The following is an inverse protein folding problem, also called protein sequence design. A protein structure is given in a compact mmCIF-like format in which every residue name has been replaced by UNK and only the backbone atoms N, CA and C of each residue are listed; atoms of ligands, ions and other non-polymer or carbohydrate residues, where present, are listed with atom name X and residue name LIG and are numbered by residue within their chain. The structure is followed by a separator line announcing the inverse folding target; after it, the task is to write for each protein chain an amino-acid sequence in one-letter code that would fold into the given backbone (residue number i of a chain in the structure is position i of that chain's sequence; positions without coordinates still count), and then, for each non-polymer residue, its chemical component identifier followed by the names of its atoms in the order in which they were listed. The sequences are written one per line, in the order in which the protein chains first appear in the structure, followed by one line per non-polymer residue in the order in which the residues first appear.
data_IF_415867020599
#
_entry.id   IF_415867020599
#
_cell.length_a   1.000
_cell.length_b   1.000
_cell.length_c   1.000
_cell.angle_alpha   90.00
_cell.angle_beta   90.00
_cell.angle_gamma   90.00
#
_symmetry.space_group_name_H-M   'P 1'
#
loop_
_entity.id
_entity.type
_entity.pdbx_description
1 polymer ?
#
# COMPACT_ATOMS: atom_id res chain seq x y z
N UNK A 1 7.96 0.95 2.32
CA UNK A 1 7.60 -0.27 1.71
C UNK A 1 7.61 -0.97 3.35
N UNK A 2 8.17 -1.12 4.53
CA UNK A 2 9.03 -2.09 5.31
C UNK A 2 7.66 -3.19 6.04
N UNK A 3 6.28 -2.54 5.88
CA UNK A 3 5.18 -3.77 5.86
C UNK A 3 4.03 -3.42 5.65
N UNK A 4 4.03 -4.87 4.18
CA UNK A 4 2.96 -4.58 3.33
C UNK A 4 1.40 -5.41 3.98
N UNK A 5 1.13 -4.81 5.53
CA UNK A 5 0.04 -4.91 6.00
C UNK A 5 -1.02 -5.85 5.88
N UNK A 6 -0.49 -6.77 5.73
CA UNK A 6 -1.36 -8.30 6.02
C UNK A 6 -2.18 -8.95 5.76
N UNK A 7 -1.98 -10.02 5.55
CA UNK A 7 -2.58 -11.66 5.02
C UNK A 7 -1.64 -12.16 4.32
N UNK A 8 -0.76 -12.90 4.97
CA UNK A 8 0.57 -12.98 4.43
C UNK A 8 0.81 -13.24 3.19
N UNK A 9 0.66 -12.38 1.92
CA UNK A 9 1.06 -12.88 0.59
C UNK A 9 2.38 -13.15 0.32
N UNK A 10 2.36 -14.56 0.20
CA UNK A 10 3.71 -14.90 -0.47
C UNK A 10 3.80 -15.43 -1.66
N UNK A 11 4.91 -15.23 -2.51
CA UNK A 11 5.14 -15.85 -3.16
C UNK A 11 5.78 -17.37 -3.55
N UNK A 12 5.06 -18.35 -3.67
CA UNK A 12 5.62 -20.04 -3.53
C UNK A 12 6.32 -20.09 -4.80
N UNK A 13 7.27 -21.23 -4.67
CA UNK A 13 8.07 -21.55 -6.07
C UNK A 13 6.78 -22.24 -6.84
N UNK A 14 7.28 -21.36 -8.56
CA UNK A 14 6.25 -22.30 -9.33
C UNK A 14 5.93 -23.66 -9.58
N UNK A 15 4.90 -24.49 -9.21
CA UNK A 15 5.11 -25.84 -9.67
C UNK A 15 5.54 -26.78 -10.71
N UNK A 16 5.41 -25.48 -11.86
CA UNK A 16 6.51 -26.10 -13.55
C UNK A 16 7.31 -25.02 -13.57
N UNK A 17 8.44 -25.57 -14.37
CA UNK A 17 9.54 -24.80 -15.17
C UNK A 17 9.50 -24.14 -15.98
N UNK A 18 9.46 -22.59 -15.78
CA UNK A 18 8.73 -21.33 -16.67
C UNK A 18 7.31 -20.48 -15.92
N UNK A 19 7.02 -21.40 -15.24
CA UNK A 19 5.55 -20.61 -14.92
C UNK A 19 6.00 -19.49 -13.69
N UNK A 20 5.17 -18.36 -13.61
CA UNK A 20 4.92 -17.38 -12.88
C UNK A 20 5.20 -17.85 -10.93
N UNK A 21 5.71 -17.27 -9.90
CA UNK A 21 4.90 -17.90 -8.46
C UNK A 21 3.67 -17.58 -8.07
N UNK A 22 3.38 -18.91 -7.31
CA UNK A 22 1.80 -19.29 -6.67
C UNK A 22 1.70 -18.06 -5.96
N UNK A 23 0.94 -17.42 -5.96
CA UNK A 23 0.67 -16.03 -5.57
C UNK A 23 -0.44 -16.69 -4.04
N UNK A 24 -0.53 -16.91 -3.04
CA UNK A 24 -1.03 -16.93 -1.70
C UNK A 24 -1.63 -15.95 -1.05
N UNK A 25 -3.01 -15.55 -0.83
CA UNK A 25 -3.62 -14.29 -0.28
C UNK A 25 -4.00 -13.37 -0.88
N UNK A 26 -4.10 -12.07 0.02
CA UNK A 26 -5.18 -10.72 -0.74
C UNK A 26 -4.34 -10.65 -2.56
N UNK A 27 -4.86 -10.91 -3.78
CA UNK A 27 -4.23 -10.31 -4.73
C UNK A 27 -3.76 -9.02 -5.25
N UNK A 28 -4.34 -8.40 -4.68
CA UNK A 28 -3.60 -6.78 -4.17
C UNK A 28 -2.39 -6.71 -3.49
N UNK A 29 -2.41 -7.57 -2.55
CA UNK A 29 -0.93 -7.67 -1.59
C UNK A 29 0.33 -8.32 -2.30
N UNK A 30 -0.27 -9.30 -3.29
CA UNK A 30 0.64 -9.97 -3.86
C UNK A 30 1.18 -9.51 -4.75
N UNK A 31 0.04 -8.34 -6.12
CA UNK A 31 0.65 -7.71 -6.99
C UNK A 31 1.57 -6.63 -6.15
N UNK A 32 1.46 -5.79 -4.97
CA UNK A 32 2.05 -5.15 -4.21
C UNK A 32 3.53 -5.48 -3.93
N UNK A 33 3.40 -6.91 -3.15
CA UNK A 33 4.72 -7.31 -3.13
C UNK A 33 5.66 -8.14 -4.26
N UNK A 34 4.93 -8.58 -5.63
CA UNK A 34 5.70 -8.63 -6.90
C UNK A 34 6.21 -7.06 -7.37
N UNK A 35 5.57 -5.97 -7.07
CA UNK A 35 6.22 -5.12 -7.79
C UNK A 35 7.54 -4.68 -6.97
N UNK A 36 7.24 -5.00 -5.49
CA UNK A 36 8.92 -5.07 -4.91
C UNK A 36 9.55 -5.99 -5.28
N UNK A 37 9.68 -6.80 -5.42
CA UNK A 37 10.07 -7.98 -6.31
C UNK A 37 10.93 -7.32 -7.81
N UNK A 38 9.86 -6.77 -8.17
CA UNK A 38 10.24 -6.05 -9.94
C UNK A 38 11.40 -5.40 -9.86
N UNK A 39 11.15 -4.43 -8.45
CA UNK A 39 12.60 -3.54 -8.10
C UNK A 39 13.66 -3.76 -7.85
N UNK A 40 13.94 -4.88 -7.59
CA UNK A 40 14.76 -5.92 -7.29
C UNK A 40 15.26 -5.63 -5.81
N UNK A 41 14.15 -5.42 -4.89
CA UNK A 41 14.44 -5.56 -3.37
C UNK A 41 13.66 -6.83 -2.82
N UNK A 42 14.13 -7.54 -1.79
CA UNK A 42 14.11 -8.80 -1.11
C UNK A 42 12.88 -7.55 -0.22
N UNK A 43 11.83 -8.18 0.25
CA UNK A 43 11.20 -7.94 1.58
C UNK A 43 11.48 -9.47 2.72
N UNK A 44 11.91 -10.22 2.67
CA UNK A 44 12.44 -11.35 3.25
C UNK A 44 12.78 -10.94 4.80
N UNK A 45 13.60 -10.03 4.53
CA UNK A 45 14.50 -9.82 5.78
C UNK A 45 13.82 -8.63 6.67
N UNK A 46 12.80 -7.89 5.55
CA UNK A 46 11.65 -7.02 6.74
C UNK A 46 10.94 -7.45 7.75
N UNK A 47 10.46 -8.71 6.74
CA UNK A 47 9.09 -9.40 7.13
C UNK A 47 9.69 -10.40 8.46
N UNK A 48 10.67 -10.76 8.56
CA UNK A 48 11.76 -11.60 9.55
C UNK A 48 11.83 -10.59 10.98
N UNK A 49 12.03 -9.51 10.49
CA UNK A 49 12.23 -8.54 11.63
C UNK A 49 10.99 -8.11 12.20
N UNK A 50 9.95 -7.54 11.54
CA UNK A 50 8.43 -7.72 12.20
C UNK A 50 7.50 -8.43 11.63
N UNK A 51 7.64 -9.78 12.32
CA UNK A 51 6.54 -10.68 12.43
C UNK A 51 5.46 -10.28 13.33
N UNK A 52 4.19 -10.87 12.55
CA UNK A 52 2.87 -10.68 13.28
C UNK A 52 2.55 -10.23 14.37
N UNK A 53 3.17 -11.29 15.75
CA UNK A 53 3.29 -10.76 17.03
C UNK A 53 3.92 -9.92 17.39
N UNK A 54 4.53 -9.00 16.21
CA UNK A 54 5.34 -7.68 16.93
C UNK A 54 4.47 -6.38 16.18
N UNK A 55 3.01 -6.84 15.62
CA UNK A 55 2.41 -5.65 15.67
C UNK A 55 1.43 -5.01 16.55
N UNK A 56 1.82 -3.99 16.90
CA UNK A 56 0.92 -3.75 18.32
C UNK A 56 -0.61 -3.25 17.87
N UNK A 57 -0.93 -2.90 17.14
CA UNK A 57 -2.38 -3.09 16.58
C UNK A 57 -2.51 -3.17 15.05
N UNK A 58 -3.86 -3.92 14.64
CA UNK A 58 -4.39 -3.74 13.63
C UNK A 58 -5.83 -3.75 13.20
N UNK A 59 -5.76 -2.45 12.20
CA UNK A 59 -7.34 -2.06 11.94
C UNK A 59 -7.15 -2.75 10.25
N UNK A 60 -8.22 -3.98 10.65
CA UNK A 60 -8.74 -4.88 9.53
C UNK A 60 -9.29 -3.90 8.58
N UNK A 61 -9.42 -4.81 7.11
CA UNK A 61 -10.13 -4.23 6.11
C UNK A 61 -11.64 -3.94 6.06
N UNK A 62 -12.04 -2.58 6.02
CA UNK A 62 -13.67 -2.47 6.63
C UNK A 62 -14.38 -1.74 5.16
N UNK A 63 -15.42 -1.38 4.81
CA UNK A 63 -16.13 -1.23 3.55
C UNK A 63 -16.34 -0.66 3.76
N UNK A 64 -16.60 0.52 4.70
CA UNK A 64 -16.57 1.96 5.00
C UNK A 64 -15.47 2.57 5.24
N UNK A 65 -14.19 2.41 5.23
CA UNK A 65 -13.27 2.98 5.26
C UNK A 65 -12.27 2.79 3.67
N UNK A 66 -12.68 1.71 3.34
CA UNK A 66 -12.26 0.98 2.03
C UNK A 66 -10.44 0.98 2.26
N UNK A 67 -9.75 1.08 3.31
CA UNK A 67 -8.13 0.68 4.08
C UNK A 67 -8.28 0.10 5.22
N UNK A 68 -6.99 -0.89 5.26
CA UNK A 68 -6.30 -1.22 5.94
C UNK A 68 -5.10 -0.84 6.93
N UNK A 69 -4.82 -0.69 8.10
CA UNK A 69 -4.61 -0.57 8.71
C UNK A 69 -3.10 -0.80 9.95
N UNK A 70 -1.76 -0.88 9.99
CA UNK A 70 -1.09 -1.59 10.56
C UNK A 70 -0.46 -0.59 11.60
N UNK A 71 -0.30 -0.84 12.88
CA UNK A 71 0.54 -0.06 13.80
C UNK A 71 1.42 -0.76 14.52
N UNK A 72 3.22 -0.68 14.46
CA UNK A 72 4.02 -0.54 14.62
C UNK A 72 4.72 0.21 15.65
N UNK A 73 5.65 -0.40 16.61
CA UNK A 73 6.13 0.20 17.74
C UNK A 73 7.66 0.44 17.08
N UNK A 74 8.14 1.34 17.28
CA UNK A 74 9.87 1.79 16.34
C UNK A 74 10.90 1.82 17.69
N UNK A 75 12.00 1.62 17.64
CA UNK A 75 12.68 1.65 18.95
C UNK A 75 12.88 2.39 19.61
N UNK A 76 12.52 3.95 19.37
CA UNK A 76 12.30 5.27 20.37
C UNK A 76 10.55 4.77 21.51
N UNK A 77 10.39 4.24 21.12
CA UNK A 77 9.04 3.28 21.78
C UNK A 77 7.77 4.42 20.76
N UNK A 78 8.21 5.46 20.23
CA UNK A 78 6.62 5.69 19.52
C UNK A 78 6.51 4.90 18.57
N UNK A 79 5.22 5.14 17.99
CA UNK A 79 4.28 4.18 16.98
C UNK A 79 4.55 4.75 15.74
N UNK A 80 4.22 4.04 14.40
CA UNK A 80 4.22 4.36 13.31
C UNK A 80 3.07 3.40 12.70
N UNK A 81 2.37 4.10 12.15
CA UNK A 81 1.15 3.36 11.80
C UNK A 81 1.27 3.24 9.84
N UNK A 82 1.01 2.36 9.24
CA UNK A 82 0.97 2.15 7.95
C UNK A 82 -0.41 1.99 7.44
N UNK A 83 -0.96 2.71 7.04
CA UNK A 83 -2.65 2.47 6.07
C UNK A 83 -2.31 2.15 4.28
N UNK A 84 -2.96 1.48 3.93
CA UNK A 84 -2.90 0.91 2.14
C UNK A 84 -4.60 1.13 2.21
N UNK A 85 -5.46 1.67 1.15
CA UNK A 85 -6.77 1.37 0.85
C UNK A 85 -7.08 2.40 -1.01
N UNK A 86 -8.25 2.14 -0.78
CA UNK A 86 -8.65 2.89 -2.50
C UNK A 86 -8.04 4.44 -1.95
N UNK A 87 -7.35 4.76 -3.35
CA UNK A 87 -6.58 5.54 -3.34
C UNK A 87 -6.81 7.25 -2.91
N UNK A 88 -8.04 7.35 -3.54
CA UNK A 88 -8.88 8.30 -3.04
C UNK A 88 -9.72 9.18 -1.42
N UNK A 89 -10.00 7.96 -1.21
CA UNK A 89 -10.16 7.79 0.52
C UNK A 89 -8.72 7.77 1.17
N UNK A 90 -7.80 6.85 1.00
CA UNK A 90 -6.35 7.55 1.65
C UNK A 90 -5.96 8.87 1.99
N UNK A 91 -6.25 8.99 0.53
CA UNK A 91 -5.71 10.39 0.55
C UNK A 91 -6.41 11.81 0.84
N UNK A 92 -7.31 11.73 0.92
CA UNK A 92 -8.34 12.48 1.79
C UNK A 92 -8.07 12.85 3.72
N UNK A 93 -7.08 11.68 3.80
CA UNK A 93 -7.19 11.73 5.17
C UNK A 93 -5.55 11.93 5.53
N UNK A 94 -4.59 12.14 4.09
CA UNK A 94 -3.20 12.71 4.15
C UNK A 94 -3.22 14.44 4.37
N UNK A 95 -2.72 14.97 5.14
CA UNK A 95 -1.98 16.36 5.42
C UNK A 95 -0.46 16.13 4.90
N UNK A 96 0.11 15.18 4.97
CA UNK A 96 1.93 15.42 4.38
C UNK A 96 1.77 14.51 3.00
N UNK A 97 3.11 14.47 1.99
CA UNK A 97 3.14 14.16 0.92
C UNK A 97 4.98 13.24 0.81
N UNK A 98 5.22 12.32 0.64
CA UNK A 98 6.71 12.36 0.69
C UNK A 98 7.23 12.80 -0.50
N UNK A 99 8.22 14.10 -0.76
CA UNK A 99 9.33 14.11 -2.06
C UNK A 99 10.02 12.87 -2.65
N UNK A 100 10.69 13.43 -3.60
CA UNK A 100 11.36 12.22 -4.56
C UNK A 100 13.08 11.88 -3.40
N UNK A 101 13.03 12.65 -2.41
CA UNK A 101 14.05 12.46 -1.47
C UNK A 101 13.73 11.97 -0.27
N UNK A 102 12.43 11.53 0.00
CA UNK A 102 12.31 11.01 1.10
C UNK A 102 11.21 11.82 2.26
N UNK A 103 11.53 12.87 1.95
CA UNK A 103 11.00 14.20 3.11
C UNK A 103 9.65 14.54 3.01
N UNK A 104 8.71 14.32 4.07
CA UNK A 104 7.67 14.57 3.97
C UNK A 104 7.47 16.40 4.15
N UNK A 105 6.44 16.53 2.99
CA UNK A 105 6.31 17.95 2.78
C UNK A 105 4.64 18.15 2.75
N UNK A 106 4.16 19.38 3.20
CA UNK A 106 2.70 19.71 3.41
C UNK A 106 2.13 19.23 2.00
N UNK A 107 1.04 18.22 2.12
CA UNK A 107 -0.15 18.40 0.95
C UNK A 107 -1.51 19.36 1.24
N UNK A 108 -1.64 19.82 0.35
CA UNK A 108 -2.45 20.88 0.24
C UNK A 108 -3.64 20.67 0.12
N UNK A 109 -5.10 20.52 0.73
CA UNK A 109 -6.34 20.12 -0.13
C UNK A 109 -6.10 20.49 -1.73
N UNK A 110 -5.87 21.73 -2.78
CA UNK A 110 -5.62 21.53 -3.80
C UNK A 110 -4.76 20.88 -4.68
N UNK A 111 -3.54 20.38 -3.98
CA UNK A 111 -2.68 19.19 -3.79
C UNK A 111 -3.51 17.59 -4.66
N UNK A 112 -4.14 17.88 -3.52
CA UNK A 112 -5.02 16.11 -3.41
C UNK A 112 -5.47 16.31 -4.47
N UNK A 113 -6.77 17.01 -4.34
CA UNK A 113 -7.71 17.34 -5.82
C UNK A 113 -6.84 17.14 -7.14
N UNK A 114 -5.74 17.57 -7.41
CA UNK A 114 -4.84 17.59 -8.53
C UNK A 114 -4.56 16.38 -9.14
N UNK A 115 -3.77 15.59 -7.71
CA UNK A 115 -2.93 14.25 -7.42
C UNK A 115 -4.30 13.02 -8.45
N UNK A 116 -5.42 13.35 -7.90
CA UNK A 116 -7.02 13.00 -8.00
C UNK A 116 -6.81 12.60 -9.48
N UNK A 117 -7.20 14.32 -10.30
CA UNK A 117 -7.44 14.36 -11.62
C UNK A 117 -6.94 14.27 -12.52
N UNK A 118 -5.26 14.12 -11.97
CA UNK A 118 -4.05 14.77 -13.44
C UNK A 118 -3.69 12.48 -12.88
N UNK A 119 -3.54 11.79 -11.99
CA UNK A 119 -3.28 10.58 -11.49
C UNK A 119 -4.02 9.44 -11.50
N UNK A 120 -5.09 9.37 -10.31
CA UNK A 120 -5.70 8.57 -9.92
C UNK A 120 -6.97 8.07 -11.15
N UNK A 121 -7.90 9.24 -11.25
CA UNK A 121 -8.99 9.35 -12.52
C UNK A 121 -7.95 8.75 -13.60
N UNK A 122 -7.03 8.90 -14.20
CA UNK A 122 -6.74 8.21 -15.56
C UNK A 122 -6.42 6.88 -15.09
N UNK A 123 -5.89 6.82 -14.26
CA UNK A 123 -5.16 5.32 -13.72
C UNK A 123 -6.71 4.24 -13.72
N UNK A 124 -7.62 5.05 -13.19
CA UNK A 124 -9.05 4.58 -12.91
C UNK A 124 -9.78 4.28 -14.04
N UNK A 125 -9.76 4.82 -15.41
CA UNK A 125 -10.24 5.01 -16.69
C UNK A 125 -9.57 4.00 -17.22
N UNK A 126 -8.19 3.99 -17.04
CA UNK A 126 -7.56 2.75 -17.45
C UNK A 126 -7.78 1.10 -16.88
N UNK A 127 -9.07 1.06 -15.87
CA UNK A 127 -9.25 -0.03 -15.26
C UNK A 127 -8.40 -0.75 -14.62
N UNK A 128 -7.33 0.12 -13.88
CA UNK A 128 -6.39 0.19 -13.00
C UNK A 128 -7.07 0.32 -11.62
N UNK A 129 -7.10 -0.72 -10.75
CA UNK A 129 -7.48 -0.69 -8.81
C UNK A 129 -6.32 -0.10 -8.88
N UNK A 130 -6.65 1.31 -8.17
CA UNK A 130 -6.10 2.52 -7.85
C UNK A 130 -5.64 2.19 -5.80
N UNK A 131 -4.32 1.86 -5.07
CA UNK A 131 -4.10 1.58 -3.71
C UNK A 131 -2.82 2.81 -3.94
N UNK A 132 -3.31 3.81 -2.56
CA UNK A 132 -2.63 4.68 -1.73
C UNK A 132 -1.68 4.07 -0.46
N UNK A 133 -0.78 4.06 -0.53
CA UNK A 133 -0.05 3.46 0.61
C UNK A 133 0.76 4.81 1.68
N UNK A 134 0.56 5.03 2.92
CA UNK A 134 0.24 6.23 3.70
C UNK A 134 1.36 5.86 5.18
N UNK A 135 1.85 6.48 5.98
CA UNK A 135 2.15 6.20 6.99
C UNK A 135 2.03 7.39 8.04
N UNK A 136 2.11 7.43 9.32
CA UNK A 136 2.04 7.87 10.28
C UNK A 136 2.81 8.08 11.86
N UNK A 137 3.46 8.69 11.96
CA UNK A 137 4.18 8.66 13.57
C UNK A 137 3.34 9.32 14.49
N UNK A 138 3.50 8.36 15.37
CA UNK A 138 2.66 8.95 16.76
C UNK A 138 3.49 8.89 18.06
N UNK A 139 3.30 9.55 18.97
CA UNK A 139 4.01 9.91 20.31
C UNK A 139 3.83 8.82 21.16
N UNK A 140 4.47 8.09 21.79
CA UNK A 140 3.96 7.28 23.26
C UNK A 140 3.78 7.72 24.41
N UNK A 141 4.01 9.05 24.48
CA UNK A 141 3.02 10.34 25.61
C UNK A 141 2.67 11.20 25.11
N UNK A 142 1.27 11.38 25.47
CA UNK A 142 0.10 9.88 25.76
C UNK A 142 -0.05 9.11 24.69
N UNK A 143 -0.35 8.16 24.89
CA UNK A 143 -0.30 6.61 24.38
C UNK A 143 -1.87 7.20 23.45
N UNK A 144 -1.87 7.15 22.50
CA UNK A 144 -2.81 7.24 21.45
C UNK A 144 -4.25 6.43 21.50
N UNK A 145 -5.46 6.86 21.98
CA UNK A 145 -6.44 6.62 21.77
C UNK A 145 -6.28 5.53 20.60
N UNK A 146 -5.84 4.08 20.60
CA UNK A 146 -6.23 3.53 20.06
C UNK A 146 -7.71 2.87 19.30
N UNK A 147 -9.00 3.12 20.04
CA UNK A 147 -10.18 2.62 19.88
C UNK A 147 -11.03 4.17 19.30
N UNK A 148 -10.02 5.11 19.26
CA UNK A 148 -10.93 6.31 18.57
C UNK A 148 -10.35 6.35 17.11
N UNK A 149 -10.58 5.61 15.89
CA UNK A 149 -10.49 5.24 14.65
C UNK A 149 -10.10 6.68 13.69
N UNK A 150 -11.32 7.23 14.39
CA UNK A 150 -11.00 8.68 13.90
C UNK A 150 -9.95 9.39 13.55
N UNK A 151 -9.42 9.69 14.75
CA UNK A 151 -7.84 10.86 15.14
C UNK A 151 -7.28 9.63 14.60
N UNK A 152 -6.82 8.29 14.97
CA UNK A 152 -5.85 7.45 15.03
C UNK A 152 -5.34 7.55 12.92
N UNK A 153 -6.61 7.17 12.30
CA UNK A 153 -6.75 7.17 10.93
C UNK A 153 -6.72 8.51 10.10
N UNK A 154 -6.43 9.87 10.44
CA UNK A 154 -6.53 11.01 9.95
C UNK A 154 -4.93 11.83 10.05
N UNK A 155 -4.73 12.16 9.00
CA UNK A 155 -2.98 13.26 9.70
C UNK A 155 -1.84 12.48 9.08
N UNK A 156 -2.31 11.73 7.77
CA UNK A 156 -1.72 10.59 7.16
C UNK A 156 -0.13 11.21 6.33
N UNK A 157 0.79 10.99 5.87
CA UNK A 157 1.51 10.86 4.88
C UNK A 157 1.80 10.12 3.67
N UNK A 158 1.16 10.26 2.72
CA UNK A 158 0.72 9.88 1.34
C UNK A 158 2.41 9.43 1.12
N UNK A 159 3.32 8.58 1.05
CA UNK A 159 4.20 7.71 0.13
C UNK A 159 3.92 7.45 -1.08
N UNK A 160 3.03 6.71 -1.60
CA UNK A 160 2.88 6.68 -3.30
C UNK A 160 1.17 6.32 -3.49
N UNK A 161 0.69 6.72 -4.85
CA UNK A 161 -0.24 6.01 -5.33
C UNK A 161 0.23 5.02 -6.52
N UNK A 162 -0.24 3.73 -6.08
CA UNK A 162 -0.03 2.62 -7.48
C UNK A 162 -1.20 2.35 -8.24
N UNK A 163 -1.22 1.60 -9.18
CA UNK A 163 -2.32 1.41 -10.55
C UNK A 163 -2.06 -0.31 -10.60
N UNK A 164 -3.13 -1.24 -9.84
CA UNK A 164 -2.64 -2.31 -10.50
C UNK A 164 -3.80 -3.04 -10.69
N UNK A 165 -2.93 -3.26 -12.07
CA UNK A 165 -4.24 -3.94 -13.18
C UNK A 165 -4.24 -5.40 -12.35
N UNK A 166 -5.82 -6.04 -12.10
CA UNK A 166 -6.19 -6.97 -12.14
C UNK A 166 -6.20 -8.06 -13.07
N UNK A 167 -5.90 -9.40 -12.93
CA UNK A 167 -5.49 -10.44 -13.57
C UNK A 167 -6.88 -10.76 -14.37
N UNK A 168 -6.95 -10.61 -15.84
CA UNK A 168 -8.10 -10.82 -16.54
C UNK A 168 -8.19 -12.96 -15.64
N UNK A 169 -9.77 -13.12 -15.57
CA UNK A 169 -10.27 -14.22 -15.55
C UNK A 169 -10.56 -14.90 -16.20
N UNK A 170 -10.20 -16.60 -16.32
CA UNK A 170 -9.90 -16.84 -17.58
C UNK A 170 -10.78 -17.54 -18.51
N UNK A 171 -12.03 -17.16 -17.78
CA UNK A 171 -13.68 -17.20 -18.56
C UNK A 171 -13.73 -16.82 -20.23
N UNK A 172 -12.30 -16.07 -20.54
CA UNK A 172 -12.24 -15.63 -21.77
C UNK A 172 -11.55 -16.38 -22.59
N UNK A 173 -11.30 -17.69 -22.67
CA UNK A 173 -10.97 -18.50 -23.54
C UNK A 173 -9.08 -18.20 -23.74
N UNK A 174 -8.38 -17.07 -23.52
CA UNK A 174 -7.16 -16.95 -24.01
C UNK A 174 -6.16 -16.90 -22.73
N UNK A 175 -5.14 -17.84 -23.50
CA UNK A 175 -4.02 -18.30 -22.08
C UNK A 175 -3.14 -17.35 -21.26
N UNK A 176 -3.24 -17.14 -20.09
CA UNK A 176 -3.12 -16.15 -19.10
C UNK A 176 -1.37 -15.12 -19.44
N UNK A 177 -1.30 -15.31 -20.77
CA UNK A 177 0.47 -14.50 -20.76
C UNK A 177 1.04 -13.85 -21.39
N UNK A 178 -0.12 -13.49 -22.00
CA UNK A 178 0.59 -12.24 -23.05
C UNK A 178 0.99 -10.89 -23.25
N UNK A 179 0.80 -10.54 -21.91
CA UNK A 179 1.58 -9.16 -21.35
C UNK A 179 2.08 -9.04 -20.11
N UNK A 180 3.23 -8.24 -20.04
CA UNK A 180 3.76 -8.00 -19.36
C UNK A 180 3.14 -6.85 -18.66
N UNK A 181 2.56 -7.48 -17.34
CA UNK A 181 1.37 -6.36 -16.82
C UNK A 181 1.66 -6.04 -15.55
N UNK A 182 2.61 -5.69 -14.97
CA UNK A 182 3.01 -5.30 -13.35
C UNK A 182 2.32 -4.16 -13.00
N UNK A 183 2.39 -3.74 -11.99
CA UNK A 183 2.04 -2.34 -11.61
C UNK A 183 3.03 -1.76 -11.65
N UNK A 184 1.48 -0.57 -12.47
CA UNK A 184 2.44 0.49 -13.57
C UNK A 184 2.77 1.68 -12.43
N UNK A 185 4.25 2.01 -12.42
CA UNK A 185 4.46 2.97 -11.64
C UNK A 185 4.01 4.16 -12.32
N UNK A 186 2.59 4.94 -11.56
CA UNK A 186 2.48 5.82 -11.45
C UNK A 186 2.84 6.73 -10.37
N UNK A 187 4.17 6.59 -10.09
CA UNK A 187 4.63 7.67 -9.33
C UNK A 187 5.39 9.08 -9.96
N UNK A 188 4.31 10.13 -10.23
CA UNK A 188 4.75 11.53 -10.46
C UNK A 188 5.70 11.74 -9.25
N UNK A 189 7.08 11.70 -9.39
CA UNK A 189 7.67 12.60 -8.44
C UNK A 189 7.27 13.96 -8.14
N UNK A 190 6.47 14.42 -7.09
CA UNK A 190 6.54 15.58 -6.59
C UNK A 190 7.75 16.67 -7.40
N UNK A 191 7.31 17.21 -8.43
CA UNK A 191 8.66 18.09 -8.99
C UNK A 191 9.10 19.13 -7.98
#
# INVERSE_FOLDING_TARGET
MKQLVFGQPHQEPPEKEGALPRQVGNKTECGLLGFVLDLKQDYEPVRSQMPEEKLYKVYTFNSVRKSMSTVIKLPDESFRMYSKGASEIVLKKCCKILNGAGEPRVFRPRDRDEMVKKVIEPMACDGLRTICVAYRDLPSSPEPDWDNENDILNDLTCICVVGIEDPVRPEAGAPPWSSGKGVKPGVQPAG
#
